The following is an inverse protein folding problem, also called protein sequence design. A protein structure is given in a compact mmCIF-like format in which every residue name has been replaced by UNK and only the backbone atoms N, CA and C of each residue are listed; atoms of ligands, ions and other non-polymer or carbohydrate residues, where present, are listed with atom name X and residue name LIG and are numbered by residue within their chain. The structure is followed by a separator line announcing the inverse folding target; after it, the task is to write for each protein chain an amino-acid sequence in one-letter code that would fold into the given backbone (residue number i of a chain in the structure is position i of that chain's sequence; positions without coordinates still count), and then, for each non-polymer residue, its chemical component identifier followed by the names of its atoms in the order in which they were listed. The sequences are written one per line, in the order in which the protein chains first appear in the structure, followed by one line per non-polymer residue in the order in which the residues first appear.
data_IF_260646548578
#
_entry.id   IF_260646548578
#
_cell.length_a   1.000
_cell.length_b   1.000
_cell.length_c   1.000
_cell.angle_alpha   90.00
_cell.angle_beta   90.00
_cell.angle_gamma   90.00
#
_symmetry.space_group_name_H-M   'P 1'
#
loop_
_entity.id
_entity.type
_entity.pdbx_description
1 polymer ?
#
# COMPACT_ATOMS: atom_id res chain seq x y z
N UNK A 1 -12.14 -20.56 16.47
CA UNK A 1 -11.68 -20.86 17.93
C UNK A 1 -12.34 -20.03 18.86
N UNK A 2 -12.10 -20.55 20.08
CA UNK A 2 -12.85 -20.08 21.49
C UNK A 2 -12.24 -17.86 21.60
N UNK A 3 -13.09 -16.98 21.92
CA UNK A 3 -12.27 -15.77 22.30
C UNK A 3 -13.10 -15.49 23.62
N UNK A 4 -12.71 -14.65 24.14
CA UNK A 4 -13.75 -13.70 25.07
C UNK A 4 -14.34 -13.09 24.58
N UNK A 5 -14.61 -13.01 22.96
CA UNK A 5 -15.66 -12.02 22.55
C UNK A 5 -16.83 -12.78 21.92
N UNK A 6 -16.54 -13.84 22.10
CA UNK A 6 -17.10 -15.00 21.46
C UNK A 6 -16.37 -16.28 20.39
N UNK A 7 -17.07 -16.51 19.86
CA UNK A 7 -16.91 -17.40 18.39
C UNK A 7 -15.68 -16.75 17.45
N UNK A 8 -14.79 -17.06 17.09
CA UNK A 8 -13.81 -16.57 16.19
C UNK A 8 -13.50 -17.33 14.81
N UNK A 9 -13.72 -16.89 13.36
CA UNK A 9 -13.50 -17.82 12.27
C UNK A 9 -12.21 -16.95 11.75
N UNK A 10 -11.64 -17.38 11.05
CA UNK A 10 -10.63 -17.12 10.10
C UNK A 10 -11.15 -16.98 8.88
N UNK A 11 -11.37 -15.62 8.20
CA UNK A 11 -11.37 -15.18 6.57
C UNK A 11 -10.92 -15.53 5.86
N UNK A 12 -11.31 -15.85 4.54
CA UNK A 12 -9.75 -15.92 3.37
C UNK A 12 -9.29 -14.68 3.20
N UNK A 13 -9.62 -13.44 4.05
CA UNK A 13 -8.35 -12.71 3.79
C UNK A 13 -7.39 -12.14 4.62
N UNK A 14 -7.66 -13.34 5.63
CA UNK A 14 -6.73 -13.94 6.78
C UNK A 14 -7.15 -13.22 8.15
N UNK A 15 -8.04 -12.29 8.18
CA UNK A 15 -8.88 -12.06 9.33
C UNK A 15 -9.61 -12.66 10.13
N UNK A 16 -9.67 -12.49 11.75
CA UNK A 16 -10.48 -13.58 12.55
C UNK A 16 -11.76 -12.48 12.39
N UNK A 17 -12.77 -12.98 11.97
CA UNK A 17 -14.16 -12.69 12.79
C UNK A 17 -15.21 -13.23 13.98
N UNK A 18 -15.52 -12.45 15.03
CA UNK A 18 -16.68 -13.19 15.72
C UNK A 18 -17.85 -13.61 15.17
N UNK A 19 -18.00 -14.95 15.24
CA UNK A 19 -19.27 -14.98 14.97
C UNK A 19 -20.44 -15.94 15.85
N UNK A 20 -20.49 -15.34 16.53
CA UNK A 20 -21.40 -15.62 17.94
C UNK A 20 -21.58 -14.22 18.91
N UNK A 21 -22.43 -14.84 19.80
CA UNK A 21 -22.67 -13.45 20.37
C UNK A 21 -22.65 -11.96 19.97
N UNK A 22 -23.04 -10.89 21.16
CA UNK A 22 -23.28 -9.64 21.29
C UNK A 22 -22.07 -8.60 20.56
N UNK A 23 -20.63 -9.76 19.76
CA UNK A 23 -19.50 -9.06 19.27
C UNK A 23 -19.86 -9.45 17.52
N UNK A 24 -20.84 -10.73 17.49
CA UNK A 24 -20.43 -11.03 15.71
C UNK A 24 -20.60 -10.18 14.77
N UNK A 25 -20.22 -10.21 13.91
CA UNK A 25 -19.88 -9.60 13.18
C UNK A 25 -18.38 -8.84 12.80
N UNK A 26 -18.39 -8.19 13.96
CA UNK A 26 -16.52 -7.63 14.63
C UNK A 26 -15.33 -8.23 14.15
N UNK A 27 -14.19 -7.73 13.75
CA UNK A 27 -13.38 -8.33 13.51
C UNK A 27 -12.58 -8.08 14.96
N UNK A 28 -11.61 -9.09 15.56
CA UNK A 28 -10.94 -9.81 16.36
C UNK A 28 -10.08 -8.59 16.82
N UNK A 29 -9.65 -8.33 15.54
CA UNK A 29 -8.40 -7.17 16.44
C UNK A 29 -8.96 -6.00 16.69
N UNK A 30 -9.52 -5.60 16.26
CA UNK A 30 -10.50 -3.97 16.71
C UNK A 30 -11.02 -4.05 17.84
N UNK A 31 -11.83 -5.27 18.30
CA UNK A 31 -12.13 -5.48 19.60
C UNK A 31 -11.02 -5.45 20.49
N UNK A 32 -9.44 -5.99 20.36
CA UNK A 32 -8.59 -5.68 21.09
C UNK A 32 -7.82 -4.69 21.34
N UNK A 33 -7.76 -3.96 20.17
CA UNK A 33 -7.29 -2.44 20.70
C UNK A 33 -8.32 -1.65 21.04
N UNK A 34 -9.75 -1.66 20.65
CA UNK A 34 -10.18 -0.83 21.44
C UNK A 34 -10.55 -1.35 23.29
N UNK A 35 -10.56 -2.51 23.76
CA UNK A 35 -10.44 -2.69 25.13
C UNK A 35 -8.80 -1.75 25.78
N UNK A 36 -7.87 -2.16 25.11
CA UNK A 36 -6.63 -2.31 25.72
C UNK A 36 -6.02 -0.34 24.99
N UNK A 37 -6.93 0.03 24.23
CA UNK A 37 -6.38 1.51 23.73
C UNK A 37 -7.41 2.88 23.70
N UNK A 38 -8.82 2.15 23.76
CA UNK A 38 -9.61 3.00 23.40
C UNK A 38 -10.49 3.14 21.72
N UNK A 39 -11.14 3.86 21.88
CA UNK A 39 -11.83 3.67 20.58
C UNK A 39 -11.23 4.33 19.50
N UNK A 40 -11.48 3.17 18.33
CA UNK A 40 -11.06 4.00 16.87
C UNK A 40 -11.58 4.77 16.17
N UNK A 41 -10.46 5.87 16.04
CA UNK A 41 -11.43 7.36 15.27
C UNK A 41 -11.99 7.19 14.00
N UNK A 42 -12.90 7.48 13.25
CA UNK A 42 -13.39 7.63 11.88
C UNK A 42 -12.23 7.82 11.46
N UNK A 43 -11.92 7.01 10.07
CA UNK A 43 -10.93 6.66 9.10
C UNK A 43 -9.40 6.11 9.79
N UNK A 44 -9.43 5.70 10.67
CA UNK A 44 -8.67 4.73 11.21
C UNK A 44 -8.78 3.02 10.92
N UNK A 45 -7.75 3.13 10.65
CA UNK A 45 -7.26 1.20 10.58
C UNK A 45 -6.17 0.24 11.47
N UNK A 46 -6.59 -0.02 11.95
CA UNK A 46 -5.66 -1.29 12.71
C UNK A 46 -4.67 -2.14 11.85
N UNK A 47 -3.89 -2.47 12.25
CA UNK A 47 -2.63 -2.94 11.38
C UNK A 47 -1.58 -3.72 12.18
N UNK A 48 -1.49 -4.97 11.82
CA UNK A 48 -0.54 -6.03 12.17
C UNK A 48 0.85 -5.23 11.76
N UNK A 49 1.96 -4.90 12.79
CA UNK A 49 2.62 -5.00 12.74
C UNK A 49 3.94 -5.40 11.93
N UNK A 50 3.37 -6.81 12.35
CA UNK A 50 4.39 -8.06 11.66
C UNK A 50 3.91 -8.59 10.33
N UNK A 51 2.52 -8.22 9.98
CA UNK A 51 2.22 -8.93 8.90
C UNK A 51 1.06 -9.64 8.95
N UNK A 52 1.43 -10.12 10.32
CA UNK A 52 0.48 -11.72 10.50
C UNK A 52 -0.61 -11.53 10.87
N UNK A 53 -2.45 -11.88 10.72
CA UNK A 53 -3.29 -11.36 10.42
C UNK A 53 -4.13 -12.11 11.90
N UNK A 54 -3.43 -12.79 12.22
CA UNK A 54 -3.55 -13.79 13.18
C UNK A 54 -2.79 -13.04 14.53
N UNK A 55 -2.01 -12.82 14.22
CA UNK A 55 -1.23 -11.91 16.06
C UNK A 55 -1.93 -11.09 16.29
N UNK A 56 -3.02 -11.48 17.19
CA UNK A 56 -3.74 -10.25 17.90
C UNK A 56 -2.98 -9.44 18.92
N UNK A 57 -2.03 -9.76 19.51
CA UNK A 57 -1.33 -9.28 20.85
C UNK A 57 -1.44 -7.49 20.43
N UNK A 58 -1.94 -7.18 21.67
CA UNK A 58 -2.02 -5.62 21.85
C UNK A 58 -0.97 -4.76 21.43
N UNK A 59 0.43 -5.35 21.80
CA UNK A 59 1.36 -4.69 21.35
C UNK A 59 2.02 -4.75 19.39
N UNK A 60 1.25 -5.75 18.98
CA UNK A 60 1.31 -5.89 17.46
C UNK A 60 0.51 -5.08 16.72
N UNK A 61 -0.32 -4.51 17.54
CA UNK A 61 -1.46 -3.86 16.91
C UNK A 61 -0.80 -2.88 16.89
N UNK A 62 -1.51 -1.72 15.96
CA UNK A 62 -1.76 0.09 15.02
C UNK A 62 -2.26 0.42 14.98
N UNK A 63 -2.61 1.41 15.01
CA UNK A 63 -3.75 2.56 14.42
C UNK A 63 -2.76 3.20 13.50
N UNK A 64 -3.45 3.03 12.09
CA UNK A 64 -2.89 3.59 10.88
C UNK A 64 -4.36 4.64 10.40
N UNK A 65 -4.03 5.80 9.76
CA UNK A 65 -4.50 6.41 8.92
C UNK A 65 -5.27 5.70 7.77
N UNK A 66 -6.18 5.94 7.08
CA UNK A 66 -6.02 4.89 5.30
C UNK A 66 -4.94 5.46 4.87
N UNK A 67 -4.55 7.10 4.85
CA UNK A 67 -3.72 7.41 4.28
C UNK A 67 -2.31 6.79 4.70
N UNK A 68 -2.09 6.85 5.80
CA UNK A 68 -0.56 5.72 6.24
C UNK A 68 -0.50 4.82 6.12
N UNK A 69 -1.35 4.28 5.65
CA UNK A 69 -2.20 2.73 5.43
C UNK A 69 -1.41 2.64 4.14
N UNK A 70 -2.05 3.53 3.23
CA UNK A 70 -1.72 3.91 1.62
C UNK A 70 -0.05 3.72 1.62
N UNK A 71 1.03 4.55 2.59
CA UNK A 71 1.91 5.30 2.62
C UNK A 71 2.74 4.02 2.93
N UNK A 72 2.74 2.60 4.01
CA UNK A 72 2.81 1.95 4.19
C UNK A 72 3.12 0.85 2.93
N UNK A 73 2.05 0.39 2.14
CA UNK A 73 1.90 -0.14 0.63
C UNK A 73 2.24 0.24 -0.04
N UNK A 74 3.16 1.60 -0.15
CA UNK A 74 3.55 2.06 -0.60
C UNK A 74 5.78 2.57 -0.54
N UNK A 75 6.07 2.57 0.71
CA UNK A 75 7.01 2.41 1.28
C UNK A 75 7.72 1.06 1.10
N UNK A 76 7.11 -0.25 0.65
CA UNK A 76 8.01 -1.41 0.60
C UNK A 76 8.55 -1.12 -0.70
N UNK A 77 10.05 -1.17 -0.06
CA UNK A 77 11.33 -0.92 -1.59
C UNK A 77 11.45 -2.11 -2.12
N UNK A 78 10.10 -2.19 -3.01
CA UNK A 78 10.05 -3.08 -4.24
C UNK A 78 8.63 -3.09 -4.98
N UNK A 79 8.02 -1.82 -4.65
CA UNK A 79 7.02 -1.77 -5.70
C UNK A 79 7.17 -1.29 -7.26
N UNK A 80 6.98 -1.38 -7.98
CA UNK A 80 7.50 -1.14 -9.80
C UNK A 80 7.05 0.07 -9.64
N UNK A 81 6.37 0.38 -9.07
CA UNK A 81 5.81 1.85 -9.41
C UNK A 81 6.48 3.39 -9.37
N UNK A 82 7.20 2.90 -7.81
CA UNK A 82 7.92 4.06 -7.26
C UNK A 82 9.23 4.27 -7.19
N UNK A 83 10.26 2.88 -8.54
CA UNK A 83 11.12 2.76 -9.13
C UNK A 83 11.87 4.05 -9.79
N UNK A 84 12.35 5.05 -9.86
CA UNK A 84 12.52 6.16 -10.45
C UNK A 84 14.38 5.58 -10.76
N UNK A 85 14.74 4.32 -10.45
CA UNK A 85 16.23 4.15 -10.30
C UNK A 85 16.37 3.47 -12.21
N UNK A 86 15.50 3.16 -12.60
CA UNK A 86 15.95 2.61 -13.76
C UNK A 86 15.82 4.05 -15.00
N UNK A 87 15.00 4.84 -14.60
CA UNK A 87 14.94 6.19 -15.83
C UNK A 87 16.03 7.21 -15.32
N UNK A 88 15.98 7.04 -13.97
CA UNK A 88 17.64 7.23 -13.88
C UNK A 88 18.78 7.30 -14.44
N UNK A 89 19.35 6.18 -14.18
CA UNK A 89 20.21 4.77 -14.38
C UNK A 89 20.40 4.72 -15.97
N UNK A 90 18.80 5.27 -17.13
CA UNK A 90 18.94 5.33 -18.10
C UNK A 90 19.23 6.66 -19.02
N UNK A 91 19.60 7.62 -17.69
CA UNK A 91 19.90 9.24 -17.94
C UNK A 91 18.74 9.98 -18.07
N UNK A 92 17.82 9.73 -17.03
CA UNK A 92 16.77 10.79 -16.98
C UNK A 92 15.86 11.53 -17.77
N UNK A 93 15.56 12.40 -17.62
CA UNK A 93 15.25 13.88 -18.30
C UNK A 93 15.39 13.57 -20.07
N UNK A 94 17.03 13.71 -19.73
CA UNK A 94 17.77 14.04 -21.24
C UNK A 94 17.29 12.68 -22.21
N UNK A 95 17.51 11.53 -21.29
CA UNK A 95 17.41 9.92 -22.09
C UNK A 95 15.58 10.39 -22.54
N UNK A 96 15.05 10.74 -21.78
CA UNK A 96 13.49 10.71 -22.07
C UNK A 96 12.80 11.79 -23.12
N UNK A 97 13.49 12.62 -23.55
CA UNK A 97 13.86 13.44 -23.93
C UNK A 97 14.01 13.10 -25.71
N UNK A 98 15.28 13.12 -25.56
CA UNK A 98 16.08 12.32 -26.65
C UNK A 98 14.91 10.98 -27.36
N UNK A 99 14.23 10.01 -26.73
CA UNK A 99 13.61 8.95 -27.24
C UNK A 99 12.29 9.22 -27.24
N UNK A 100 11.35 10.44 -27.11
CA UNK A 100 10.29 11.16 -27.08
C UNK A 100 10.70 11.87 -28.62
N UNK A 101 11.75 12.41 -29.00
CA UNK A 101 12.15 13.34 -30.19
C UNK A 101 12.56 11.88 -31.63
N UNK A 102 12.37 10.94 -30.94
CA UNK A 102 12.85 9.69 -31.78
C UNK A 102 11.22 9.24 -32.28
N UNK A 103 9.92 9.82 -31.93
CA UNK A 103 8.83 9.45 -31.91
C UNK A 103 7.80 8.23 -30.99
N UNK A 104 8.79 7.76 -30.37
CA UNK A 104 8.24 6.86 -28.96
C UNK A 104 7.60 7.50 -28.21
N UNK A 105 6.79 6.26 -27.82
CA UNK A 105 5.62 6.68 -26.81
C UNK A 105 6.67 6.18 -25.23
N UNK A 106 5.62 7.23 -24.26
CA UNK A 106 6.01 6.72 -22.55
C UNK A 106 5.87 5.32 -22.42
N UNK A 107 4.83 4.95 -23.27
CA UNK A 107 4.40 3.14 -23.19
C UNK A 107 5.46 2.22 -23.49
N UNK A 108 6.43 2.57 -24.77
CA UNK A 108 7.63 1.64 -25.59
C UNK A 108 8.15 2.11 -24.52
N UNK A 109 8.61 3.17 -23.92
CA UNK A 109 9.65 3.57 -23.40
C UNK A 109 9.65 2.77 -21.95
N UNK A 110 8.78 2.97 -21.07
CA UNK A 110 8.64 2.28 -19.60
C UNK A 110 8.91 0.93 -19.89
N UNK A 111 8.17 -0.02 -21.27
CA UNK A 111 8.45 -1.39 -21.52
C UNK A 111 10.04 -1.75 -21.58
N UNK A 112 10.53 -0.66 -22.35
CA UNK A 112 12.12 -1.21 -22.36
C UNK A 112 13.01 -1.15 -21.44
N UNK A 113 12.03 -0.20 -20.31
CA UNK A 113 12.94 -0.16 -19.03
C UNK A 113 12.51 -1.14 -17.91
N UNK A 114 11.31 -2.59 -18.53
CA UNK A 114 11.10 -3.49 -17.42
C UNK A 114 9.56 -2.72 -16.68
N UNK A 115 9.45 -1.85 -17.55
CA UNK A 115 8.01 -1.77 -16.47
C UNK A 115 6.60 -2.51 -16.98
N UNK A 116 5.58 -2.23 -16.80
CA UNK A 116 4.22 -3.12 -17.62
C UNK A 116 3.34 -2.19 -17.47
N UNK A 117 3.74 -0.65 -17.20
CA UNK A 117 2.72 0.60 -17.49
C UNK A 117 3.48 1.89 -17.24
N UNK A 118 3.07 3.05 -18.17
CA UNK A 118 3.58 3.94 -18.22
C UNK A 118 4.09 5.30 -16.69
N UNK A 119 3.09 4.52 -15.88
CA UNK A 119 2.64 5.13 -14.67
C UNK A 119 3.91 5.62 -13.77
N UNK A 120 5.51 4.93 -14.12
CA UNK A 120 6.49 5.60 -13.34
C UNK A 120 6.88 6.50 -14.35
N UNK A 121 6.51 6.48 -15.50
CA UNK A 121 7.60 7.99 -16.37
C UNK A 121 6.54 9.07 -16.01
N UNK A 122 5.40 9.15 -15.76
CA UNK A 122 4.54 10.25 -15.90
C UNK A 122 4.75 10.18 -13.92
N UNK A 123 4.58 9.74 -13.66
CA UNK A 123 5.55 10.41 -11.94
C UNK A 123 6.66 11.21 -11.82
N UNK A 124 7.83 10.11 -12.36
CA UNK A 124 8.66 10.82 -12.52
C UNK A 124 8.97 12.19 -13.03
N UNK A 125 8.22 12.81 -14.24
CA UNK A 125 8.41 14.16 -14.40
C UNK A 125 7.45 15.09 -13.94
N UNK A 126 6.00 14.40 -13.59
CA UNK A 126 4.94 15.31 -12.33
C UNK A 126 5.87 15.35 -10.90
N UNK A 127 6.34 14.80 -10.29
CA UNK A 127 7.51 14.76 -9.80
C UNK A 127 8.56 16.53 -9.50
N UNK A 128 9.06 16.63 -10.81
CA UNK A 128 9.82 17.21 -10.89
C UNK A 128 9.02 18.68 -11.68
N UNK A 129 7.59 19.13 -11.66
CA UNK A 129 7.02 19.80 -12.33
C UNK A 129 6.84 19.79 -13.56
N UNK A 130 6.64 18.95 -14.50
CA UNK A 130 7.30 18.74 -15.41
C UNK A 130 5.93 17.67 -16.33
N UNK A 131 5.69 17.74 -17.74
CA UNK A 131 4.61 17.20 -18.26
C UNK A 131 5.33 16.38 -19.42
N UNK A 132 5.00 15.21 -20.07
CA UNK A 132 5.16 14.98 -21.56
C UNK A 132 5.56 15.74 -22.42
N UNK A 133 4.51 16.40 -22.56
CA UNK A 133 4.55 17.41 -23.80
C UNK A 133 5.38 18.70 -23.40
N UNK A 134 6.30 18.37 -22.28
CA UNK A 134 6.92 19.81 -21.91
C UNK A 134 8.72 19.26 -21.61
N UNK A 135 9.12 18.00 -22.16
CA UNK A 135 9.98 17.48 -22.32
C UNK A 135 10.80 17.53 -23.95
#
# INVERSE_FOLDING_TARGET
MQTKYGNGHQRTDGYIQITSGPNKGKLLHRLIYEECFGPIPRGYSIHHADGDKTNNNPGNLMILTKSNHHKLHCSGTNHPRWDNGRIDAAGGITFLSAEKNKGRTMSSIAEELGYTQPVPIHQYLKNRNLRWNQI
#
